data_IF_774005955810
#
_entry.id   IF_774005955810
#
_cell.length_a   1.000
_cell.length_b   1.000
_cell.length_c   1.000
_cell.angle_alpha   90.00
_cell.angle_beta   90.00
_cell.angle_gamma   90.00
#
_symmetry.space_group_name_H-M   'P 1'
#
loop_
_entity.id
_entity.type
_entity.pdbx_description
1 polymer ?
#
# COMPACT_ATOMS: atom_id res chain seq x y z
N UNK A 1 -9.56 6.15 -21.25
CA UNK A 1 -10.63 6.15 -20.00
C UNK A 1 -8.98 5.44 -18.78
N UNK A 2 -8.64 5.66 -17.82
CA UNK A 2 -8.18 4.71 -16.83
C UNK A 2 -8.73 3.02 -16.62
N UNK A 3 -8.19 2.39 -16.35
CA UNK A 3 -8.88 0.53 -16.06
C UNK A 3 -9.26 0.92 -14.95
N UNK A 4 -10.11 0.32 -14.22
CA UNK A 4 -10.32 -0.04 -13.18
C UNK A 4 -9.36 -0.51 -11.78
N UNK A 5 -8.67 -1.70 -12.82
CA UNK A 5 -7.14 -2.05 -11.80
C UNK A 5 -5.83 -2.18 -13.20
N UNK A 6 -4.92 -2.18 -12.38
CA UNK A 6 -3.64 -2.21 -13.70
C UNK A 6 -2.37 -2.05 -12.70
N UNK A 7 -1.54 -2.60 -13.24
CA UNK A 7 -0.58 -3.13 -13.09
C UNK A 7 0.95 -2.29 -13.92
N UNK A 8 1.69 -1.92 -12.90
CA UNK A 8 2.88 -1.42 -13.25
C UNK A 8 4.51 -1.97 -12.83
N UNK A 9 5.56 -2.07 -13.77
CA UNK A 9 6.28 -2.83 -13.78
C UNK A 9 7.34 -1.63 -13.75
N UNK A 10 9.08 -1.65 -12.77
CA UNK A 10 9.68 -0.06 -12.62
C UNK A 10 8.74 0.59 -11.44
N UNK A 11 10.10 1.11 -10.58
CA UNK A 11 9.68 1.85 -9.14
C UNK A 11 8.90 3.04 -10.02
N UNK A 12 8.03 3.28 -9.36
CA UNK A 12 6.85 3.91 -9.38
C UNK A 12 6.86 4.81 -7.84
N UNK A 13 7.33 5.98 -7.49
CA UNK A 13 7.18 6.40 -6.21
C UNK A 13 6.35 6.97 -5.42
N UNK A 14 6.28 7.42 -4.27
CA UNK A 14 5.32 7.93 -3.76
C UNK A 14 3.90 8.59 -4.73
N UNK A 15 4.64 9.27 -5.42
CA UNK A 15 3.86 10.66 -5.87
C UNK A 15 2.97 9.56 -7.49
N UNK A 16 3.19 8.37 -7.66
CA UNK A 16 2.79 7.61 -9.05
C UNK A 16 1.61 7.44 -8.72
N UNK A 17 0.87 7.28 -7.83
CA UNK A 17 -0.36 6.45 -7.03
C UNK A 17 -1.18 7.76 -7.54
N UNK A 18 -2.39 7.52 -9.05
CA UNK A 18 -3.17 8.21 -9.63
C UNK A 18 -4.81 8.68 -8.17
N UNK A 19 -4.98 9.98 -8.29
CA UNK A 19 -6.01 10.18 -7.33
C UNK A 19 -7.69 9.14 -7.83
N UNK A 20 -7.91 8.67 -6.97
CA UNK A 20 -9.09 7.69 -6.82
C UNK A 20 -8.84 6.29 -6.47
N UNK A 21 -6.98 5.61 -6.54
CA UNK A 21 -6.77 4.41 -6.66
C UNK A 21 -6.41 4.27 -5.15
N UNK A 22 -6.03 3.01 -4.82
CA UNK A 22 -5.33 2.25 -3.75
C UNK A 22 -4.33 1.69 -4.51
N UNK A 23 -2.66 2.08 -3.80
CA UNK A 23 -1.81 1.61 -4.80
C UNK A 23 -0.96 0.95 -3.63
N UNK A 24 -0.33 -0.50 -4.28
CA UNK A 24 0.13 -1.46 -3.41
C UNK A 24 1.25 -1.49 -4.38
N UNK A 25 2.70 -1.83 -3.59
CA UNK A 25 3.61 -1.78 -4.32
C UNK A 25 4.67 -2.69 -3.40
N UNK A 26 5.18 -3.44 -3.79
CA UNK A 26 6.61 -4.72 -3.41
C UNK A 26 7.40 -4.58 -2.59
N UNK A 27 8.03 -3.36 -2.75
CA UNK A 27 8.75 -3.14 -1.53
C UNK A 27 8.43 -2.24 -0.70
N UNK A 28 9.32 -1.41 0.28
CA UNK A 28 9.16 -0.61 0.77
C UNK A 28 9.50 0.57 0.22
N UNK A 29 9.01 1.56 0.90
CA UNK A 29 8.71 3.25 0.40
C UNK A 29 8.62 3.31 -0.49
N UNK A 30 7.52 2.86 -1.51
CA UNK A 30 6.53 2.54 -2.83
C UNK A 30 7.77 2.98 -3.58
N UNK A 31 8.44 1.65 -3.77
CA UNK A 31 10.30 1.30 -4.75
C UNK A 31 10.83 2.12 -4.95
N UNK A 32 11.15 3.18 -3.90
CA UNK A 32 12.07 4.06 -3.80
C UNK A 32 12.95 4.17 -2.96
N UNK A 33 14.17 4.08 -3.19
CA UNK A 33 15.46 4.43 -2.39
C UNK A 33 15.46 6.02 -1.44
N UNK A 34 15.88 5.77 -0.77
CA UNK A 34 16.33 7.16 0.23
C UNK A 34 15.09 7.84 0.64
N UNK A 35 13.98 6.84 0.80
CA UNK A 35 12.58 7.13 1.27
C UNK A 35 12.29 8.22 2.20
N UNK A 36 10.63 8.63 2.57
CA UNK A 36 10.25 9.69 3.62
C UNK A 36 10.63 9.32 5.38
N UNK A 37 11.11 10.59 5.53
CA UNK A 37 11.32 11.99 5.05
C UNK A 37 13.25 12.31 4.86
N UNK A 38 13.60 11.58 3.59
CA UNK A 38 15.10 11.79 3.43
C UNK A 38 15.33 13.02 2.68
N UNK A 39 16.23 13.48 2.92
CA UNK A 39 16.96 14.58 2.02
C UNK A 39 17.86 13.99 0.57
N UNK A 40 17.82 12.33 0.31
CA UNK A 40 18.81 12.54 -0.59
C UNK A 40 17.62 12.03 -1.71
N UNK A 41 18.59 12.00 -3.19
CA UNK A 41 17.85 11.86 -4.26
C UNK A 41 17.12 10.65 -4.21
N UNK A 42 15.58 10.40 -4.69
CA UNK A 42 14.44 9.33 -4.80
C UNK A 42 15.11 8.70 -5.74
N UNK A 43 15.43 7.08 -6.04
CA UNK A 43 15.77 6.14 -7.09
C UNK A 43 14.97 5.50 -7.05
N UNK A 44 14.43 4.58 -8.58
CA UNK A 44 13.78 3.51 -8.20
C UNK A 44 14.06 2.27 -7.67
N UNK A 45 13.93 1.40 -7.12
CA UNK A 45 14.31 0.51 -6.61
C UNK A 45 13.94 -0.34 -7.53
N UNK A 46 12.69 -0.53 -8.93
CA UNK A 46 12.98 -1.59 -9.94
C UNK A 46 11.47 -2.25 -9.34
N UNK A 47 10.73 -2.54 -7.94
CA UNK A 47 9.86 -2.58 -8.26
C UNK A 47 9.12 -2.11 -8.64
N UNK A 48 7.87 -3.12 -8.43
CA UNK A 48 6.22 -3.02 -8.90
C UNK A 48 5.33 -2.63 -8.54
N UNK A 49 4.31 -1.80 -8.94
CA UNK A 49 3.02 -1.30 -8.08
C UNK A 49 1.88 -2.02 -9.01
N UNK A 50 0.98 -2.23 -7.84
CA UNK A 50 -0.50 -2.97 -8.49
C UNK A 50 -1.30 -1.69 -8.04
N UNK A 51 -2.32 -1.50 -8.81
CA UNK A 51 -3.31 0.30 -7.87
C UNK A 51 -4.88 -0.65 -8.66
N UNK A 52 -5.54 -0.07 -7.95
CA UNK A 52 -7.26 -0.15 -7.99
C UNK A 52 -8.00 0.53 -7.77
N UNK A 53 -9.18 1.12 -8.20
CA UNK A 53 -10.24 1.77 -7.82
C UNK A 53 -11.61 0.85 -7.39
N UNK A 54 -11.39 -0.25 -7.00
CA UNK A 54 -12.32 -1.34 -6.86
C UNK A 54 -11.86 -2.28 -6.09
N UNK A 55 -13.01 -3.00 -5.59
CA UNK A 55 -12.25 -3.94 -4.27
C UNK A 55 -11.74 -5.24 -5.16
N UNK A 56 -10.89 -5.89 -4.73
CA UNK A 56 -10.13 -7.18 -5.17
C UNK A 56 -10.25 -8.37 -4.14
N UNK A 57 -10.78 -9.31 -4.36
CA UNK A 57 -10.74 -10.44 -3.64
C UNK A 57 -9.38 -11.16 -3.33
N UNK A 58 -8.72 -11.49 -4.39
CA UNK A 58 -7.57 -11.91 -5.06
C UNK A 58 -6.45 -11.27 -5.23
N UNK A 59 -6.05 -9.81 -5.27
CA UNK A 59 -5.19 -9.12 -5.39
C UNK A 59 -3.97 -9.49 -6.56
N UNK A 60 -4.85 -9.91 -7.70
CA UNK A 60 -3.97 -10.45 -8.35
C UNK A 60 -2.95 -10.18 -9.28
N UNK A 61 -1.68 -10.85 -8.68
CA UNK A 61 0.13 -10.15 -9.35
C UNK A 61 0.29 -9.63 -7.99
N UNK A 62 -0.01 -9.05 -6.85
CA UNK A 62 0.55 -8.17 -5.74
C UNK A 62 0.13 -9.41 -5.03
N UNK A 63 -0.66 -10.40 -4.50
CA UNK A 63 -0.59 -11.28 -3.01
C UNK A 63 0.44 -11.67 -2.66
N UNK A 64 0.64 -11.15 -1.10
CA UNK A 64 1.71 -11.43 -0.27
C UNK A 64 3.14 -11.09 -0.98
N UNK A 65 3.16 -10.54 -1.92
CA UNK A 65 4.37 -9.23 -1.80
C UNK A 65 4.40 -7.93 -1.63
N UNK A 66 2.83 -7.66 -1.04
CA UNK A 66 3.19 -6.07 -0.77
C UNK A 66 4.11 -5.37 0.47
N UNK A 67 4.92 -4.38 0.22
CA UNK A 67 5.89 -3.93 1.45
C UNK A 67 5.43 -2.60 1.96
N UNK A 68 4.72 -1.64 1.20
CA UNK A 68 4.23 -0.27 1.29
C UNK A 68 3.12 -0.07 0.55
N UNK A 69 1.98 0.78 0.90
CA UNK A 69 0.79 1.41 0.11
C UNK A 69 0.41 2.52 0.49
N UNK A 70 -0.12 2.97 -0.54
CA UNK A 70 -1.01 4.36 -0.91
C UNK A 70 -2.79 4.21 -0.78
N UNK A 71 -3.57 4.53 0.15
CA UNK A 71 -4.84 4.58 -0.11
C UNK A 71 -5.02 6.45 -0.88
N UNK A 72 -4.96 6.49 -1.73
CA UNK A 72 -5.51 7.64 -2.86
C UNK A 72 -6.72 7.93 -3.26
N UNK A 73 -8.01 6.72 -3.05
CA UNK A 73 -9.22 6.50 -3.19
C UNK A 73 -9.80 7.74 -3.11
N UNK A 74 -9.79 8.43 -1.48
CA UNK A 74 -10.40 9.49 -0.93
C UNK A 74 -11.42 8.44 0.15
N UNK A 75 -11.78 7.19 0.01
CA UNK A 75 -12.30 6.33 0.66
C UNK A 75 -11.40 5.60 1.88
N UNK A 76 -12.78 5.09 2.79
CA UNK A 76 -12.08 3.99 3.38
C UNK A 76 -11.73 2.95 2.38
N UNK A 77 -10.16 2.17 2.92
CA UNK A 77 -9.97 0.91 2.23
C UNK A 77 -9.83 0.07 3.49
N UNK A 78 -10.68 -1.26 3.82
CA UNK A 78 -9.81 -2.47 4.67
C UNK A 78 -8.86 -2.98 3.73
N UNK A 79 -8.00 -3.68 4.50
CA UNK A 79 -6.92 -4.54 3.52
C UNK A 79 -7.24 -5.98 4.96
N UNK A 80 -7.09 -6.54 3.71
CA UNK A 80 -7.32 -8.34 4.48
C UNK A 80 -5.94 -9.00 4.12
N UNK A 81 -5.42 -9.88 4.97
CA UNK A 81 -4.67 -10.92 5.53
C UNK A 81 -4.95 -12.02 4.78
N UNK A 82 -6.27 -12.71 4.19
CA UNK A 82 -6.69 -13.36 3.32
C UNK A 82 -7.43 -13.18 2.28
N UNK A 83 -7.55 -14.19 1.57
CA UNK A 83 -8.63 -14.13 0.46
C UNK A 83 -9.76 -13.84 0.81
N UNK A 84 -10.70 -13.11 -0.10
CA UNK A 84 -12.11 -12.87 -0.38
C UNK A 84 -12.35 -12.51 1.43
N UNK A 85 -11.83 -10.92 1.41
CA UNK A 85 -11.81 -10.28 2.80
C UNK A 85 -12.31 -11.51 4.00
N UNK A 86 -11.07 -11.88 4.37
CA UNK A 86 -11.26 -12.42 5.68
C UNK A 86 -9.72 -12.23 6.47
N UNK A 87 -9.87 -13.30 7.27
CA UNK A 87 -8.46 -13.11 8.54
C UNK A 87 -8.59 -11.38 9.12
N UNK A 88 -6.95 -11.80 9.41
CA UNK A 88 -6.37 -10.47 10.08
C UNK A 88 -6.81 -9.04 9.31
N UNK A 89 -7.23 -8.30 9.44
CA UNK A 89 -7.66 -6.80 8.69
C UNK A 89 -7.28 -5.53 9.36
N UNK A 90 -6.99 -4.23 8.81
CA UNK A 90 -7.13 -3.03 9.13
C UNK A 90 -7.84 -2.67 8.12
N UNK A 91 -8.40 -1.46 8.75
CA UNK A 91 -8.97 0.11 7.53
C UNK A 91 -7.80 1.29 7.69
N UNK A 92 -7.76 1.75 6.62
CA UNK A 92 -7.40 3.23 6.33
C UNK A 92 -8.52 4.18 6.75
N UNK A 93 -7.63 5.40 6.87
CA UNK A 93 -7.98 6.68 6.73
C UNK A 93 -9.31 7.19 6.31
N UNK A 94 -10.71 7.49 6.15
CA UNK A 94 -11.04 8.13 4.60
C UNK A 94 -10.49 9.64 4.29
N UNK A 95 -8.72 9.67 4.22
CA UNK A 95 -8.40 11.16 3.74
C UNK A 95 -7.91 11.21 2.93
N UNK A 96 -7.91 12.08 1.95
CA UNK A 96 -7.43 12.73 1.00
C UNK A 96 -6.51 11.77 0.73
N UNK A 97 -5.16 11.18 1.34
CA UNK A 97 -4.72 10.56 0.82
C UNK A 97 -3.77 10.09 2.21
N UNK A 98 -3.99 8.49 2.46
CA UNK A 98 -3.26 7.49 3.39
C UNK A 98 -2.03 6.81 3.04
N UNK A 99 -0.71 7.07 3.66
CA UNK A 99 0.56 6.43 3.24
C UNK A 99 1.04 5.40 4.08
N UNK A 100 1.80 4.25 3.88
CA UNK A 100 2.63 3.59 4.94
C UNK A 100 3.92 3.48 4.15
N UNK A 101 4.96 3.79 4.52
CA UNK A 101 6.09 3.49 3.27
C UNK A 101 6.50 2.05 4.21
N UNK A 102 6.25 1.58 4.55
CA UNK A 102 6.20 0.12 5.30
C UNK A 102 5.73 -0.75 5.89
N UNK A 103 5.14 -1.80 5.59
CA UNK A 103 4.30 -2.58 5.97
C UNK A 103 4.15 -3.23 7.16
N UNK A 104 5.54 -2.82 7.58
CA UNK A 104 6.46 -3.25 8.84
C UNK A 104 6.18 -3.10 10.37
N UNK A 105 6.12 -3.73 10.95
CA UNK A 105 5.39 -3.58 12.65
C UNK A 105 5.45 -1.91 13.00
N UNK A 106 4.72 -1.23 13.37
CA UNK A 106 4.80 0.25 13.72
C UNK A 106 5.80 -0.09 14.90
N UNK A 107 6.14 1.22 15.32
CA UNK A 107 6.28 1.66 16.47
C UNK A 107 4.95 1.73 17.63
N UNK A 108 5.12 1.89 18.88
CA UNK A 108 4.14 2.10 19.63
C UNK A 108 3.62 3.56 19.85
N UNK A 109 2.81 3.38 19.41
CA UNK A 109 1.92 5.08 19.02
C UNK A 109 2.66 5.92 18.07
N UNK A 110 3.49 4.95 17.06
CA UNK A 110 3.77 5.74 15.74
C UNK A 110 2.17 4.89 14.52
N UNK A 111 1.65 3.76 15.10
CA UNK A 111 0.82 3.40 13.93
C UNK A 111 -0.21 4.25 12.95
N UNK A 112 -0.41 4.14 12.18
CA UNK A 112 -0.80 4.87 11.24
C UNK A 112 0.30 6.41 10.48
N UNK A 113 1.52 6.62 11.08
CA UNK A 113 2.85 7.67 10.45
C UNK A 113 3.32 7.43 9.66
N UNK A 114 3.25 7.92 8.64
CA UNK A 114 4.16 7.59 7.50
C UNK A 114 5.84 8.19 8.28
N UNK A 115 6.34 6.82 8.05
CA UNK A 115 6.92 5.55 7.41
C UNK A 115 6.04 4.17 7.46
N UNK A 116 5.79 4.37 8.65
CA UNK A 116 5.62 2.98 9.73
C UNK A 116 4.18 2.47 9.45
N UNK A 117 3.78 0.80 9.27
CA UNK A 117 2.65 0.09 8.83
C UNK A 117 1.54 0.40 9.89
N UNK A 118 0.67 -0.21 9.72
CA UNK A 118 -0.66 0.14 10.33
C UNK A 118 -0.87 0.01 12.03
N UNK A 119 0.01 -0.99 12.33
CA UNK A 119 -0.28 -1.34 13.93
C UNK A 119 1.25 -2.10 14.32
N UNK A 120 1.15 -1.88 15.47
CA UNK A 120 2.83 -2.29 16.27
C UNK A 120 3.22 -3.69 16.53
N UNK A 121 1.69 -4.48 16.51
CA UNK A 121 1.62 -6.06 16.90
C UNK A 121 2.30 -6.76 15.83
N UNK A 122 2.19 -6.68 14.52
CA UNK A 122 1.42 -7.51 13.38
C UNK A 122 2.59 -6.66 12.18
N UNK A 123 3.37 -8.28 11.82
CA UNK A 123 4.14 -7.27 10.25
C UNK A 123 2.97 -7.72 8.97
N UNK A 124 2.80 -6.79 8.48
CA UNK A 124 1.80 -6.94 7.41
C UNK A 124 2.62 -7.03 6.04
N UNK A 125 4.11 -6.66 5.66
CA UNK A 125 4.93 -6.94 4.64
C UNK A 125 4.31 -8.34 4.43
N UNK A 126 4.42 -8.17 3.17
CA UNK A 126 4.10 -9.62 2.30
C UNK A 126 2.70 -10.33 2.47
N UNK A 127 2.07 -9.78 3.42
CA UNK A 127 0.91 -10.40 4.20
C UNK A 127 -0.50 -10.20 3.15
N UNK A 128 -0.64 -9.35 2.44
CA UNK A 128 -2.17 -8.59 2.09
C UNK A 128 -2.37 -9.57 0.67
N UNK A 129 -3.86 -9.80 0.61
CA UNK A 129 -4.13 -11.33 -0.13
C UNK A 129 -5.32 -10.51 -0.72
N UNK A 130 -6.18 -9.15 0.16
CA UNK A 130 -7.60 -9.15 -0.68
C UNK A 130 -7.89 -7.46 0.06
N UNK A 131 -8.55 -6.71 -0.64
CA UNK A 131 -8.69 -5.34 -0.40
C UNK A 131 -10.34 -4.86 -0.92
N UNK A 132 -10.60 -4.29 0.24
CA UNK A 132 -12.30 -3.92 -0.07
C UNK A 132 -12.13 -2.32 -0.14
N UNK A 133 -13.16 -1.73 -0.96
CA UNK A 133 -13.01 -0.15 -1.21
C UNK A 133 -14.64 -0.11 -0.34
N UNK A 134 -14.69 0.74 0.67
CA UNK A 134 -16.21 1.36 1.43
C UNK A 134 -16.57 2.68 0.83
#
# INVERSE_FOLDING_TARGET
>A
MQPDTFYVQGGHGYEACPDGYLCIYDDVQWNTKGGFPSKEPKSATGGSMWATKVSDPNLNGMSDRASSLINNTGRRVTIYQDHKFSGHSFTTTARRRTAYGTLGQAPAGKADQVPYGPEATFNWNDQITSVKIN
#
